data_IF_895277058731
#
_entry.id   IF_895277058731
#
_cell.length_a   1.000
_cell.length_b   1.000
_cell.length_c   1.000
_cell.angle_alpha   90.00
_cell.angle_beta   90.00
_cell.angle_gamma   90.00
#
_symmetry.space_group_name_H-M   'P 1'
#
loop_
_entity.id
_entity.type
_entity.pdbx_description
1 polymer ?
#
# COMPACT_ATOMS: atom_id res chain seq x y z
N UNK A 1 -13.77 28.35 -11.10
CA UNK A 1 -12.99 26.75 -10.64
C UNK A 1 -12.81 27.22 -8.90
N UNK A 2 -13.95 26.35 -8.36
CA UNK A 2 -14.25 26.24 -6.81
C UNK A 2 -14.91 25.28 -6.63
N UNK A 3 -14.14 24.53 -5.54
CA UNK A 3 -14.61 23.45 -4.63
C UNK A 3 -16.33 23.18 -4.43
N UNK A 4 -17.27 22.48 -5.45
CA UNK A 4 -18.53 22.41 -5.29
C UNK A 4 -18.38 21.36 -3.96
N UNK A 5 -19.27 22.21 -2.75
CA UNK A 5 -18.96 21.57 -1.09
C UNK A 5 -20.37 20.47 -1.35
N UNK A 6 -20.02 19.25 -0.54
CA UNK A 6 -20.99 18.31 -0.30
C UNK A 6 -21.91 18.81 0.56
N UNK A 7 -23.25 18.44 0.20
CA UNK A 7 -24.52 19.15 0.84
C UNK A 7 -25.09 17.45 1.63
N UNK A 8 -24.55 18.23 3.29
CA UNK A 8 -25.55 16.70 4.16
C UNK A 8 -26.97 16.67 3.54
N UNK A 9 -26.64 15.24 3.35
CA UNK A 9 -27.85 14.29 3.06
C UNK A 9 -27.92 13.34 4.40
N UNK A 10 -29.06 14.07 5.16
CA UNK A 10 -28.91 13.39 6.22
C UNK A 10 -29.87 12.17 6.23
N UNK A 11 -29.17 10.59 6.40
CA UNK A 11 -29.56 9.48 6.53
C UNK A 11 -29.28 8.48 5.42
N UNK A 12 -28.37 7.70 5.38
CA UNK A 12 -27.95 6.58 4.84
C UNK A 12 -26.78 6.37 3.95
N UNK A 13 -25.49 6.12 4.68
CA UNK A 13 -24.03 6.10 4.00
C UNK A 13 -23.94 5.01 3.68
N UNK A 14 -24.70 4.85 2.03
CA UNK A 14 -24.57 3.10 1.37
C UNK A 14 -23.60 3.02 0.61
N UNK A 15 -22.94 2.61 0.59
CA UNK A 15 -21.77 2.24 -0.73
C UNK A 15 -21.57 0.81 -1.36
N UNK A 16 -21.75 0.95 -2.84
CA UNK A 16 -21.39 -0.05 -3.31
C UNK A 16 -20.54 -0.80 -3.29
N UNK A 17 -19.28 -1.47 -2.73
CA UNK A 17 -17.69 -1.91 -2.80
C UNK A 17 -17.57 -3.34 -4.00
N UNK A 18 -16.35 -3.35 -4.06
CA UNK A 18 -15.91 -4.31 -4.97
C UNK A 18 -14.16 -4.41 -4.08
N UNK A 19 -13.21 -4.93 -4.79
CA UNK A 19 -12.64 -5.52 -4.16
C UNK A 19 -11.48 -4.62 -4.80
N UNK A 20 -11.53 -3.47 -5.88
CA UNK A 20 -10.87 -2.25 -5.89
C UNK A 20 -11.23 -1.01 -6.22
N UNK A 21 -12.38 -0.81 -5.99
CA UNK A 21 -13.44 0.29 -5.93
C UNK A 21 -14.49 0.16 -5.06
N UNK A 22 -14.77 1.27 -4.71
CA UNK A 22 -16.30 1.73 -3.87
C UNK A 22 -17.05 3.35 -4.80
N UNK A 23 -18.17 3.05 -4.48
CA UNK A 23 -19.06 4.07 -5.48
C UNK A 23 -20.29 4.62 -3.99
N UNK A 24 -20.66 5.81 -4.52
CA UNK A 24 -21.44 6.30 -3.61
C UNK A 24 -23.15 5.65 -4.01
N UNK A 25 -24.09 4.72 -3.26
CA UNK A 25 -25.47 4.42 -3.93
C UNK A 25 -26.72 5.12 -2.78
N UNK A 26 -27.90 5.22 -3.65
CA UNK A 26 -29.46 5.76 -2.93
C UNK A 26 -29.81 4.69 -2.24
N UNK A 27 -29.65 3.50 -3.03
CA UNK A 27 -30.68 2.24 -2.97
C UNK A 27 -29.87 1.06 -2.55
N UNK A 28 -30.08 0.12 -2.28
CA UNK A 28 -29.49 -1.25 -2.07
C UNK A 28 -29.66 -2.07 -3.59
N UNK A 29 -30.80 -1.85 -4.09
CA UNK A 29 -30.90 -1.87 -5.39
C UNK A 29 -30.42 -2.00 -6.61
N UNK A 30 -29.49 -0.46 -6.65
CA UNK A 30 -28.71 -0.28 -7.13
C UNK A 30 -27.42 -0.68 -7.10
N UNK A 31 -27.05 -1.81 -6.68
CA UNK A 31 -25.69 -2.97 -6.58
C UNK A 31 -25.73 -3.21 -7.89
N UNK A 32 -24.71 -3.30 -8.62
CA UNK A 32 -24.08 -4.38 -9.70
C UNK A 32 -23.77 -5.72 -9.36
N UNK A 33 -23.74 -6.72 -10.04
CA UNK A 33 -23.51 -8.01 -10.30
C UNK A 33 -21.48 -8.19 -9.62
N UNK A 34 -21.59 -8.53 -8.73
CA UNK A 34 -20.36 -8.28 -7.84
C UNK A 34 -19.80 -7.34 -6.79
N UNK A 35 -20.45 -6.67 -6.71
CA UNK A 35 -20.49 -4.91 -5.89
C UNK A 35 -21.27 -6.00 -4.57
N UNK A 36 -20.51 -5.16 -3.94
CA UNK A 36 -21.17 -5.78 -2.20
C UNK A 36 -21.86 -4.54 -1.59
N UNK A 37 -22.83 -4.20 -0.52
CA UNK A 37 -23.38 -3.50 0.48
C UNK A 37 -22.26 -3.19 1.27
N UNK A 38 -21.82 -1.71 1.63
CA UNK A 38 -21.58 -0.89 2.69
C UNK A 38 -21.57 -0.53 3.57
N UNK A 39 -22.46 0.21 4.59
CA UNK A 39 -23.06 0.75 5.60
C UNK A 39 -22.17 1.39 6.19
N UNK A 40 -22.94 3.11 6.17
CA UNK A 40 -21.86 3.62 7.26
C UNK A 40 -20.80 4.52 6.96
N UNK A 41 -19.31 4.82 7.24
CA UNK A 41 -18.60 5.41 6.84
C UNK A 41 -17.99 4.96 5.22
N UNK A 42 -17.19 5.48 5.00
CA UNK A 42 -16.28 5.71 3.18
C UNK A 42 -15.89 4.32 2.98
N UNK A 43 -15.72 3.33 2.39
CA UNK A 43 -14.82 2.33 2.49
C UNK A 43 -13.25 2.69 1.53
N UNK A 44 -12.87 1.57 2.81
CA UNK A 44 -11.39 2.30 2.07
C UNK A 44 -11.11 0.89 1.28
N UNK A 45 -10.49 1.04 0.17
CA UNK A 45 -9.56 0.40 -0.79
C UNK A 45 -8.29 0.42 -0.39
N UNK A 46 -7.90 -0.87 0.53
CA UNK A 46 -6.46 -1.06 1.01
C UNK A 46 -5.30 -1.20 -0.10
N UNK A 47 -5.87 -1.75 -1.09
CA UNK A 47 -5.09 -2.37 -2.11
C UNK A 47 -3.90 -1.37 -2.41
N UNK A 48 -4.69 -0.29 -3.24
CA UNK A 48 -3.92 1.22 -3.96
C UNK A 48 -3.19 2.00 -3.12
N UNK A 49 -3.87 2.25 -1.86
CA UNK A 49 -2.76 3.05 -0.57
C UNK A 49 -1.67 1.82 -0.50
N UNK A 50 -2.21 0.41 0.05
CA UNK A 50 -0.88 0.35 0.33
C UNK A 50 0.19 -0.46 -0.59
N UNK A 51 -0.02 -0.13 -1.95
CA UNK A 51 1.15 -0.20 -3.09
C UNK A 51 1.55 0.99 -3.09
N UNK A 52 1.13 2.26 -2.98
CA UNK A 52 1.91 3.17 -2.80
C UNK A 52 3.00 3.41 -1.72
N UNK A 53 2.27 3.09 -0.41
CA UNK A 53 3.46 2.55 0.64
C UNK A 53 4.77 1.66 0.41
N UNK A 54 4.09 0.74 -0.08
CA UNK A 54 4.94 -0.48 -0.74
C UNK A 54 5.95 0.08 -1.79
N UNK A 55 5.75 0.79 -2.60
CA UNK A 55 6.70 1.92 -3.76
C UNK A 55 7.68 2.42 -2.75
N UNK A 56 7.18 3.28 -1.92
CA UNK A 56 7.89 4.35 -1.01
C UNK A 56 8.81 3.60 -0.09
N UNK A 57 8.34 2.47 0.49
CA UNK A 57 9.12 1.31 0.94
C UNK A 57 10.36 0.43 0.28
N UNK A 58 10.24 0.37 -1.24
CA UNK A 58 10.73 -0.05 -2.27
C UNK A 58 12.05 0.94 -2.49
N UNK A 59 12.20 2.55 -2.79
CA UNK A 59 12.91 3.25 -2.92
C UNK A 59 13.61 3.63 -1.65
N UNK A 60 12.92 3.55 -0.46
CA UNK A 60 14.23 3.77 0.70
C UNK A 60 14.79 2.05 0.56
N UNK A 61 14.61 1.27 0.13
CA UNK A 61 15.57 0.34 0.11
C UNK A 61 16.22 0.59 -1.22
N UNK A 62 15.98 0.41 -2.37
CA UNK A 62 17.09 0.93 -3.33
C UNK A 62 18.30 1.91 -3.16
N UNK A 63 17.59 2.61 -2.38
CA UNK A 63 18.36 4.04 -2.10
C UNK A 63 19.91 3.69 -1.60
N UNK A 64 19.57 2.47 -0.40
CA UNK A 64 20.37 1.69 0.75
C UNK A 64 21.30 0.95 -0.05
N UNK A 65 20.81 -0.04 -0.89
CA UNK A 65 20.98 -1.15 -1.88
C UNK A 65 22.31 -0.78 -2.56
N UNK A 66 22.29 0.66 -3.34
CA UNK A 66 22.59 0.78 -4.49
C UNK A 66 24.62 1.21 -3.92
N UNK A 67 24.67 2.00 -2.88
CA UNK A 67 25.96 2.68 -2.56
C UNK A 67 27.03 1.25 -2.19
N UNK A 68 25.91 0.22 -1.61
CA UNK A 68 26.44 -1.25 -0.75
C UNK A 68 26.73 -1.81 -1.80
N UNK A 69 25.60 -1.73 -3.21
CA UNK A 69 26.19 -3.16 -3.66
C UNK A 69 27.97 -2.76 -4.92
N UNK A 70 27.68 -1.10 -4.84
CA UNK A 70 29.03 -0.35 -6.03
C UNK A 70 30.13 -0.57 -4.46
N UNK A 71 30.28 -0.95 -3.33
CA UNK A 71 31.35 -1.43 -2.41
C UNK A 71 31.30 -2.78 -2.76
N UNK A 72 30.30 -3.37 -2.78
CA UNK A 72 30.84 -5.16 -2.85
C UNK A 72 31.54 -5.26 -4.67
N UNK A 73 30.98 -4.60 -5.62
CA UNK A 73 31.38 -4.52 -6.93
C UNK A 73 32.72 -4.21 -7.30
N UNK A 74 32.98 -3.27 -5.98
CA UNK A 74 34.36 -2.66 -5.94
C UNK A 74 35.24 -3.61 -5.40
N UNK A 75 34.78 -4.46 -4.07
CA UNK A 75 35.61 -5.34 -3.55
C UNK A 75 36.28 -4.39 -2.52
N UNK A 76 35.61 -3.38 -2.30
CA UNK A 76 35.40 -2.33 -1.13
C UNK A 76 34.89 -2.60 0.24
N UNK A 77 33.72 -2.90 -0.03
CA UNK A 77 32.73 -3.66 1.33
C UNK A 77 33.63 -3.91 2.83
N UNK A 78 33.17 -3.54 3.54
CA UNK A 78 33.33 -4.36 4.85
C UNK A 78 32.35 -5.08 5.22
N UNK A 79 32.89 -5.99 5.96
CA UNK A 79 32.21 -7.11 6.88
C UNK A 79 30.82 -6.63 7.08
N UNK A 80 30.44 -5.41 7.50
CA UNK A 80 29.28 -4.95 7.61
C UNK A 80 28.25 -4.11 6.87
N UNK A 81 28.68 -3.81 5.99
CA UNK A 81 28.41 -3.49 4.71
C UNK A 81 27.55 -4.68 4.09
N UNK A 82 28.41 -5.82 3.88
CA UNK A 82 28.40 -7.28 3.43
C UNK A 82 26.70 -7.88 4.05
N UNK A 83 26.59 -7.61 5.45
CA UNK A 83 25.76 -7.91 6.08
C UNK A 83 24.61 -7.26 5.88
N UNK A 84 24.86 -5.92 5.84
CA UNK A 84 23.93 -4.63 5.12
C UNK A 84 23.13 -5.07 4.74
N UNK A 85 23.96 -5.22 3.27
CA UNK A 85 23.32 -5.58 2.35
C UNK A 85 22.55 -6.74 1.87
N UNK A 86 22.94 -7.53 2.40
CA UNK A 86 22.58 -9.04 2.36
C UNK A 86 20.66 -8.31 3.35
N UNK A 87 20.91 -8.32 4.67
CA UNK A 87 19.32 -7.72 4.98
C UNK A 87 18.63 -7.02 4.21
N UNK A 88 19.11 -5.78 3.56
CA UNK A 88 18.41 -4.94 2.60
C UNK A 88 17.49 -5.77 1.26
N UNK A 89 18.81 -6.36 1.03
CA UNK A 89 18.06 -7.95 -0.34
C UNK A 89 17.05 -8.73 0.51
N UNK A 90 17.07 -9.39 1.66
CA UNK A 90 15.85 -10.00 2.20
C UNK A 90 15.05 -9.36 2.45
N UNK A 91 14.87 -7.98 3.26
CA UNK A 91 14.34 -6.99 3.12
C UNK A 91 12.86 -6.43 1.96
N UNK A 92 13.64 -6.80 0.60
CA UNK A 92 13.29 -6.07 -0.29
C UNK A 92 12.00 -7.49 -0.73
N UNK A 93 12.96 -8.78 -0.35
CA UNK A 93 11.53 -10.27 -1.05
C UNK A 93 10.67 -9.96 -0.25
N UNK A 94 10.95 -9.96 1.33
CA UNK A 94 9.92 -9.44 2.56
C UNK A 94 8.40 -8.82 2.06
N UNK A 95 8.88 -7.62 1.69
CA UNK A 95 8.45 -6.21 1.54
C UNK A 95 7.55 -7.04 0.19
N UNK A 96 8.00 -7.46 -0.94
CA UNK A 96 7.54 -7.90 -2.03
C UNK A 96 5.98 -9.04 -2.03
N UNK A 97 6.28 -9.77 -0.66
CA UNK A 97 5.76 -10.69 -0.53
C UNK A 97 4.62 -10.13 0.69
N UNK A 98 4.71 -9.05 1.11
CA UNK A 98 3.65 -8.15 2.44
C UNK A 98 1.89 -8.81 1.36
N UNK A 99 0.85 -9.32 1.47
CA UNK A 99 -0.58 -9.36 1.17
C UNK A 99 -0.81 -7.79 1.61
N UNK A 100 -0.91 -6.94 0.29
CA UNK A 100 -1.55 -5.43 0.10
C UNK A 100 -3.11 -5.37 0.22
N UNK A 101 -4.12 -6.39 0.08
CA UNK A 101 -5.21 -6.53 0.16
C UNK A 101 -5.96 -6.40 1.29
N UNK A 102 -5.29 -6.55 2.65
CA UNK A 102 -6.01 -6.22 3.87
C UNK A 102 -5.57 -4.80 4.34
N UNK A 103 -6.55 -5.01 5.27
CA UNK A 103 -6.51 -3.25 5.85
C UNK A 103 -5.40 -2.88 6.70
N UNK A 104 -4.64 -3.63 7.16
CA UNK A 104 -3.32 -3.02 7.99
C UNK A 104 -2.32 -4.55 7.18
N UNK A 105 -1.60 -4.06 6.83
CA UNK A 105 -0.52 -4.66 5.94
C UNK A 105 0.35 -4.82 7.07
N UNK A 106 1.25 -6.14 7.11
CA UNK A 106 2.26 -6.27 8.14
C UNK A 106 3.86 -6.04 7.62
N UNK A 107 4.33 -4.87 7.67
CA UNK A 107 5.14 -4.10 6.56
C UNK A 107 6.43 -4.62 7.37
N UNK A 108 7.55 -5.44 6.65
CA UNK A 108 8.86 -5.81 7.55
C UNK A 108 9.48 -4.35 7.61
N UNK A 109 10.01 -5.00 8.87
CA UNK A 109 10.91 -3.50 9.61
C UNK A 109 12.33 -3.85 9.31
N UNK A 110 12.55 -2.06 8.76
CA UNK A 110 13.87 -1.70 8.33
C UNK A 110 14.97 -2.39 8.53
N UNK A 111 16.19 -2.72 8.20
CA UNK A 111 17.44 -3.31 8.46
C UNK A 111 18.67 -1.96 9.07
N UNK A 112 18.89 -2.56 10.25
CA UNK A 112 20.07 -1.61 10.92
C UNK A 112 21.49 -2.60 10.62
#
# INVERSE_FOLDING_TARGET
MSILGVIPMQGKDLWAVTDTSYRAISDENDLAEGEVLHIGAQPKINAADNEAVRAQLRAVADYAIVPLQYAVDLGEATEEEQTLLTKWKLYCVRLNRVDISVSEPDWPPLPD
#
